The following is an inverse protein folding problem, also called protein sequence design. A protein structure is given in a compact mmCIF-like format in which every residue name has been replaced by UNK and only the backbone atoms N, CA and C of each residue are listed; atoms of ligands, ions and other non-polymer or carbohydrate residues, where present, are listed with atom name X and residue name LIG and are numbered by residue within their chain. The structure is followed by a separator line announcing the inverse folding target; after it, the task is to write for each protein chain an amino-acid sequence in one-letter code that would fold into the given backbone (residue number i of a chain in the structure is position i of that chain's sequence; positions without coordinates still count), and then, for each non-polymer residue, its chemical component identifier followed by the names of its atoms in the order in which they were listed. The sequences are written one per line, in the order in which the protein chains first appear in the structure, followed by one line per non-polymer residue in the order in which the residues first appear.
data_IF_777593458804
#
_entry.id   IF_777593458804
#
_cell.length_a   1.000
_cell.length_b   1.000
_cell.length_c   1.000
_cell.angle_alpha   90.00
_cell.angle_beta   90.00
_cell.angle_gamma   90.00
#
_symmetry.space_group_name_H-M   'P 1'
#
loop_
_entity.id
_entity.type
_entity.pdbx_description
1 polymer ?
#
# COMPACT_ATOMS: atom_id res chain seq x y z
N UNK A 1 22.55 6.67 -6.70
CA UNK A 1 22.35 6.09 -5.96
C UNK A 1 20.87 6.85 -5.27
N UNK A 2 20.63 5.51 -4.19
CA UNK A 2 18.84 5.96 -3.46
C UNK A 2 17.71 5.94 -4.88
N UNK A 3 17.94 5.63 -6.14
CA UNK A 3 16.58 5.81 -7.17
C UNK A 3 16.36 4.04 -6.73
N UNK A 4 16.65 2.95 -5.80
CA UNK A 4 16.48 1.69 -5.76
C UNK A 4 15.37 1.96 -4.55
N UNK A 5 15.49 2.79 -3.71
CA UNK A 5 14.93 3.11 -2.14
C UNK A 5 13.39 3.70 -2.53
N UNK A 6 13.09 4.31 -3.30
CA UNK A 6 12.31 5.15 -3.93
C UNK A 6 11.09 3.55 -4.76
N UNK A 7 11.71 3.04 -5.56
CA UNK A 7 10.78 1.52 -6.06
C UNK A 7 10.56 0.52 -5.04
N UNK A 8 11.18 0.64 -3.78
CA UNK A 8 10.76 -0.49 -2.24
C UNK A 8 10.01 0.31 -1.98
N UNK A 9 10.04 1.57 -1.76
CA UNK A 9 9.08 2.17 -1.20
C UNK A 9 7.90 2.47 -2.04
N UNK A 10 7.54 2.57 -3.04
CA UNK A 10 6.80 2.80 -4.48
C UNK A 10 6.06 1.29 -4.00
N UNK A 11 6.47 0.14 -4.00
CA UNK A 11 6.01 -1.22 -4.33
C UNK A 11 5.72 -1.63 -2.67
N UNK A 12 5.86 -1.27 -1.89
CA UNK A 12 5.30 -1.32 -0.28
C UNK A 12 3.88 -0.35 -0.13
N UNK A 13 4.05 1.09 -0.93
CA UNK A 13 3.06 2.40 -0.74
C UNK A 13 1.45 1.50 -1.07
N UNK A 14 2.06 1.00 -3.00
CA UNK A 14 1.33 0.30 -3.77
C UNK A 14 0.32 -0.91 -2.81
N UNK A 15 1.23 -1.63 -2.57
CA UNK A 15 0.57 -2.80 -1.36
C UNK A 15 -0.29 -2.54 -0.26
N UNK A 16 0.37 -1.71 0.64
CA UNK A 16 -0.80 -1.09 1.41
C UNK A 16 -2.07 0.00 1.24
N UNK A 17 -1.88 0.41 -0.19
CA UNK A 17 -2.80 1.35 -0.28
C UNK A 17 -4.11 -0.08 -1.33
N UNK A 18 -3.74 -1.22 -1.94
CA UNK A 18 -4.73 -2.29 -2.17
C UNK A 18 -5.24 -3.55 -1.28
N UNK A 19 -4.14 -3.18 0.06
CA UNK A 19 -4.77 -4.11 1.49
C UNK A 19 -6.24 -2.70 2.13
N UNK A 20 -5.83 -1.87 1.33
CA UNK A 20 -7.27 -0.72 2.25
C UNK A 20 -7.90 -0.63 1.16
N UNK A 21 -7.89 -1.32 0.05
CA UNK A 21 -9.24 -1.07 -0.97
C UNK A 21 -9.71 -2.50 -0.63
N UNK A 22 -9.52 -3.36 0.01
CA UNK A 22 -9.83 -4.74 -0.12
C UNK A 22 -10.52 -4.63 0.73
N UNK A 23 -10.11 -3.87 2.09
CA UNK A 23 -10.73 -3.75 3.61
C UNK A 23 -11.64 -2.90 3.59
N UNK A 24 -12.00 -1.39 2.86
CA UNK A 24 -12.67 -1.23 2.60
C UNK A 24 -12.64 -0.10 1.28
N UNK A 25 -13.36 -1.20 0.13
CA UNK A 25 -13.50 -0.28 -1.39
C UNK A 25 -14.38 0.60 -1.23
N UNK A 26 -15.31 0.90 -0.76
CA UNK A 26 -16.61 2.02 -0.77
C UNK A 26 -15.62 3.29 -0.47
N UNK A 27 -15.73 4.31 -1.72
CA UNK A 27 -15.03 5.77 -1.45
C UNK A 27 -13.53 5.83 -2.01
N UNK A 28 -13.26 4.44 -2.26
CA UNK A 28 -11.61 4.59 -2.10
C UNK A 28 -11.11 5.11 -3.38
N UNK A 29 -11.83 5.08 -4.42
CA UNK A 29 -11.77 5.68 -6.12
C UNK A 29 -11.67 6.68 -5.51
N UNK A 30 -12.16 7.87 -5.37
CA UNK A 30 -12.58 9.14 -5.01
C UNK A 30 -11.42 9.56 -4.35
N UNK A 31 -11.04 8.93 -2.88
CA UNK A 31 -10.03 9.62 -2.46
C UNK A 31 -8.91 8.96 -3.16
N UNK A 32 -8.29 7.82 -3.97
CA UNK A 32 -7.45 7.55 -4.95
C UNK A 32 -7.32 9.02 -5.88
N UNK A 33 -8.41 9.25 -7.10
CA UNK A 33 -8.68 10.35 -7.98
C UNK A 33 -8.03 11.72 -6.93
N UNK A 34 -8.46 11.43 -5.79
CA UNK A 34 -7.60 13.30 -5.14
C UNK A 34 -6.07 12.91 -4.87
N UNK A 35 -5.80 11.71 -4.42
CA UNK A 35 -4.21 11.28 -3.85
C UNK A 35 -3.63 11.85 -5.79
N UNK A 36 -4.20 11.32 -6.49
CA UNK A 36 -3.32 11.43 -7.69
C UNK A 36 -3.81 12.98 -8.37
N UNK A 37 -4.00 13.74 -8.42
CA UNK A 37 -4.71 14.82 -8.58
C UNK A 37 -3.82 16.29 -7.53
N UNK A 38 -3.51 15.46 -6.45
CA UNK A 38 -2.53 16.62 -5.78
C UNK A 38 -1.12 16.17 -5.79
N UNK A 39 -0.58 15.30 -6.59
CA UNK A 39 0.96 15.28 -6.86
C UNK A 39 1.76 15.13 -5.97
N UNK A 40 2.90 15.86 -6.61
CA UNK A 40 3.79 16.50 -5.87
C UNK A 40 3.71 17.33 -4.80
N UNK A 41 2.49 18.04 -4.63
CA UNK A 41 1.85 19.53 -4.19
C UNK A 41 1.50 19.50 -2.50
N UNK A 42 1.62 18.13 -2.33
CA UNK A 42 1.25 17.86 -0.97
C UNK A 42 2.44 17.13 0.29
N UNK A 43 2.70 16.70 1.43
CA UNK A 43 3.62 16.21 1.51
C UNK A 43 3.23 14.40 1.89
N UNK A 44 3.37 13.47 1.59
CA UNK A 44 3.33 11.79 1.06
C UNK A 44 2.54 11.40 2.77
N UNK A 45 2.27 11.97 3.86
CA UNK A 45 1.59 11.83 5.12
C UNK A 45 0.31 12.15 5.03
N UNK A 46 0.08 13.81 4.86
CA UNK A 46 -1.02 14.35 4.34
C UNK A 46 -1.81 13.45 3.13
N UNK A 47 -1.02 13.18 2.03
CA UNK A 47 -1.27 12.17 0.92
C UNK A 47 -2.05 10.70 1.19
N UNK A 48 -0.99 10.52 2.75
CA UNK A 48 -2.00 9.04 2.95
C UNK A 48 -2.96 9.26 4.05
N UNK A 49 -3.18 10.13 4.46
CA UNK A 49 -3.86 10.15 5.66
C UNK A 49 -5.49 9.52 5.12
N UNK A 50 -6.08 10.34 4.19
CA UNK A 50 -7.39 9.72 3.70
C UNK A 50 -7.49 7.96 3.84
N UNK A 51 -6.49 7.58 3.80
CA UNK A 51 -6.52 5.90 3.75
C UNK A 51 -6.12 5.70 5.04
N UNK A 52 -6.03 6.07 5.76
CA UNK A 52 -5.72 5.52 7.35
C UNK A 52 -4.24 5.35 7.03
N UNK A 53 -3.46 5.64 6.62
CA UNK A 53 -2.12 5.41 6.37
C UNK A 53 -0.75 6.31 6.71
N UNK A 54 -0.31 5.39 7.12
CA UNK A 54 0.99 6.28 7.74
C UNK A 54 2.42 5.66 7.59
N UNK A 55 2.80 6.01 6.40
CA UNK A 55 4.39 5.36 6.29
C UNK A 55 5.39 5.52 7.45
N UNK A 56 5.59 6.41 8.25
CA UNK A 56 6.30 6.48 9.62
C UNK A 56 6.01 5.52 10.72
N UNK A 57 5.04 4.91 10.59
CA UNK A 57 4.26 3.87 11.39
C UNK A 57 4.85 2.33 11.08
N UNK A 58 6.18 2.02 11.64
CA UNK A 58 6.18 0.52 11.14
C UNK A 58 5.38 -0.62 11.02
N UNK A 59 4.07 -0.66 11.87
CA UNK A 59 2.55 -1.33 11.80
C UNK A 59 2.18 -1.31 10.01
N UNK A 60 3.01 0.09 9.94
CA UNK A 60 2.05 0.03 8.47
C UNK A 60 2.95 -0.92 6.88
N UNK A 61 3.88 -1.01 7.26
CA UNK A 61 5.01 -2.12 6.33
C UNK A 61 4.75 -3.52 6.55
N UNK A 62 4.26 -3.79 8.11
CA UNK A 62 3.47 -4.82 8.58
C UNK A 62 2.68 -5.72 7.64
N UNK A 63 1.66 -4.68 7.67
CA UNK A 63 0.60 -5.20 6.55
C UNK A 63 0.94 -5.31 5.28
N UNK A 64 1.71 -4.76 4.25
CA UNK A 64 2.26 -4.83 3.43
C UNK A 64 2.85 -6.36 3.14
N UNK A 65 3.92 -6.07 4.17
CA UNK A 65 4.66 -7.71 3.96
C UNK A 65 3.42 -9.07 4.68
N UNK A 66 2.67 -8.72 5.20
CA UNK A 66 1.43 -10.04 5.99
C UNK A 66 0.94 -10.46 3.96
N UNK A 67 0.45 -9.33 3.15
CA UNK A 67 -0.02 -9.07 2.05
C UNK A 67 0.42 -10.32 1.10
N UNK A 68 1.99 -10.23 1.17
CA UNK A 68 2.94 -10.81 0.66
C UNK A 68 2.84 -12.43 1.21
N UNK A 69 2.76 -12.22 2.12
CA UNK A 69 3.00 -13.85 2.88
C UNK A 69 1.74 -14.60 2.45
N UNK A 70 0.57 -13.94 2.36
CA UNK A 70 -0.88 -14.44 2.14
C UNK A 70 -0.74 -15.19 0.43
N UNK A 71 0.07 -14.18 0.12
CA UNK A 71 0.00 -15.10 -1.55
C UNK A 71 0.96 -16.07 -1.53
N UNK A 72 2.00 -15.97 -1.04
CA UNK A 72 2.46 -17.33 -0.68
C UNK A 72 2.52 -18.79 -0.02
N UNK A 73 1.30 -18.58 0.98
CA UNK A 73 0.41 -19.28 1.38
C UNK A 73 -0.47 -20.06 0.27
N UNK A 74 -0.68 -19.05 -0.26
CA UNK A 74 -1.68 -19.18 -1.44
C UNK A 74 -1.35 -19.98 -2.99
N UNK A 75 -0.12 -19.75 -3.01
CA UNK A 75 0.78 -20.55 -3.73
C UNK A 75 1.24 -22.04 -3.40
N UNK A 76 1.56 -21.94 -2.13
CA UNK A 76 2.13 -23.33 -1.38
C UNK A 76 0.70 -24.21 -1.26
N UNK A 77 -0.53 -23.26 -0.89
CA UNK A 77 -1.36 -24.72 -1.64
C UNK A 77 -1.72 -24.76 -2.12
N UNK A 78 -1.79 -24.15 -3.64
CA UNK A 78 -1.41 -24.78 -4.96
C UNK A 78 -0.78 -25.61 -5.57
N UNK A 79 0.15 -25.95 -4.93
CA UNK A 79 1.55 -26.73 -5.14
C UNK A 79 1.10 -28.82 -4.03
N UNK A 80 -0.10 -28.57 -3.75
CA UNK A 80 -0.07 -29.85 -2.89
C UNK A 80 -0.95 -30.78 -3.02
N UNK A 81 -0.92 -31.64 -3.80
CA UNK A 81 -1.65 -32.97 -4.33
C UNK A 81 -2.62 -33.43 -4.01
#
# INVERSE_FOLDING_TARGET
PFYVYAYAFGDGLVNALYAVYESSPDGFQDKYFDMLKAGGSQHHKDLLAPFGLNASDPKFWQQGLTMISSMIDELEAMETP
#
